data_IF_346110769861
#
_entry.id   IF_346110769861
#
_cell.length_a   1.000
_cell.length_b   1.000
_cell.length_c   1.000
_cell.angle_alpha   90.00
_cell.angle_beta   90.00
_cell.angle_gamma   90.00
#
_symmetry.space_group_name_H-M   'P 1'
#
loop_
_entity.id
_entity.type
_entity.pdbx_description
1 polymer ?
#
# COMPACT_ATOMS: atom_id res chain seq x y z
N UNK A 1 -1.27 -15.99 52.75
CA UNK A 1 -0.64 -15.81 51.17
C UNK A 1 -0.83 -14.45 50.49
N UNK A 2 0.41 -13.61 50.53
CA UNK A 2 0.72 -12.31 49.70
C UNK A 2 0.74 -12.84 47.84
N UNK A 3 0.18 -11.80 47.91
CA UNK A 3 -0.26 -12.21 45.80
C UNK A 3 1.64 -11.62 45.62
N UNK A 4 1.95 -11.68 44.42
CA UNK A 4 3.18 -11.00 43.97
C UNK A 4 2.66 -9.52 43.32
N UNK A 5 2.67 -8.35 43.83
CA UNK A 5 1.98 -7.47 42.94
C UNK A 5 3.31 -7.36 41.38
N UNK A 6 2.35 -7.81 40.14
CA UNK A 6 2.97 -7.51 39.00
C UNK A 6 2.68 -5.79 39.08
N UNK A 7 3.76 -4.80 38.94
CA UNK A 7 4.05 -3.83 39.03
C UNK A 7 4.65 -3.18 37.31
N UNK A 8 2.57 -3.66 36.85
CA UNK A 8 2.61 -3.30 35.35
C UNK A 8 3.67 -1.70 35.53
N UNK A 9 4.41 -2.19 34.44
CA UNK A 9 5.73 -0.66 33.96
C UNK A 9 4.07 0.26 33.44
N UNK A 10 3.41 1.03 33.97
CA UNK A 10 2.12 1.87 32.98
C UNK A 10 2.96 3.15 33.61
N UNK A 11 3.94 3.75 33.57
CA UNK A 11 4.30 5.02 33.70
C UNK A 11 5.65 5.42 32.76
N UNK A 12 6.60 4.39 32.14
CA UNK A 12 7.54 4.77 31.54
C UNK A 12 7.39 5.91 30.61
N UNK A 13 8.30 6.44 29.81
CA UNK A 13 7.91 7.80 29.09
C UNK A 13 7.59 6.89 27.81
N UNK A 14 6.82 7.00 26.88
CA UNK A 14 6.52 6.50 25.72
C UNK A 14 6.96 5.75 25.10
N UNK A 15 7.92 4.76 24.59
CA UNK A 15 8.50 3.84 24.55
C UNK A 15 9.25 4.86 23.36
N UNK A 16 10.39 5.31 22.96
CA UNK A 16 10.46 6.26 21.84
C UNK A 16 10.32 5.13 20.70
N UNK A 17 9.23 5.34 19.52
CA UNK A 17 8.98 4.73 18.50
C UNK A 17 10.41 4.13 17.61
N UNK A 18 10.83 3.24 17.48
CA UNK A 18 11.73 2.71 16.65
C UNK A 18 11.94 3.25 15.45
N UNK A 19 13.09 2.98 15.00
CA UNK A 19 13.43 3.88 13.52
C UNK A 19 12.30 2.66 12.29
N UNK A 20 12.17 1.69 12.74
CA UNK A 20 11.31 0.99 12.06
C UNK A 20 9.78 1.07 12.20
N UNK A 21 9.38 1.20 13.36
CA UNK A 21 7.79 2.26 13.63
C UNK A 21 7.97 3.12 12.49
N UNK A 22 8.73 4.23 13.49
CA UNK A 22 8.57 5.65 12.55
C UNK A 22 8.42 5.43 10.99
N UNK A 23 8.90 4.67 10.28
CA UNK A 23 9.50 4.33 8.89
C UNK A 23 8.35 3.90 8.14
N UNK A 24 7.61 3.06 9.48
CA UNK A 24 5.96 2.36 9.09
C UNK A 24 4.70 3.66 8.68
N UNK A 25 4.83 4.28 10.22
CA UNK A 25 4.23 5.38 10.02
C UNK A 25 3.98 6.31 8.74
N UNK A 26 5.34 6.17 8.35
CA UNK A 26 5.62 7.39 7.15
C UNK A 26 5.24 6.82 5.98
N UNK A 27 5.32 5.40 5.39
CA UNK A 27 5.19 4.49 4.60
C UNK A 27 3.49 4.72 4.52
N UNK A 28 3.02 4.69 5.52
CA UNK A 28 1.27 4.47 5.92
C UNK A 28 0.32 5.65 5.72
N UNK A 29 1.20 7.21 5.69
CA UNK A 29 0.90 7.83 5.35
C UNK A 29 0.92 8.16 4.24
N UNK A 30 2.18 7.69 3.25
CA UNK A 30 2.23 7.75 2.12
C UNK A 30 1.03 7.02 1.28
N UNK A 31 1.19 5.64 1.92
CA UNK A 31 -0.31 5.01 1.02
C UNK A 31 -1.85 5.82 1.12
N UNK A 32 -1.82 6.36 1.84
CA UNK A 32 -3.01 7.03 2.06
C UNK A 32 -3.16 8.08 1.42
N UNK A 33 -2.41 9.30 1.24
CA UNK A 33 -2.36 10.13 0.52
C UNK A 33 -2.11 9.80 -1.08
N UNK A 34 -1.28 8.36 -1.33
CA UNK A 34 -1.80 7.78 -2.86
C UNK A 34 -2.97 7.68 -3.13
N UNK A 35 -3.69 7.20 -2.33
CA UNK A 35 -5.21 6.71 -2.20
C UNK A 35 -6.11 7.64 -2.43
N UNK A 36 -5.91 8.29 -1.68
CA UNK A 36 -6.30 10.11 -2.17
C UNK A 36 -6.42 10.64 -3.42
N UNK A 37 -5.01 10.50 -3.83
CA UNK A 37 -4.46 10.93 -5.17
C UNK A 37 -5.65 10.00 -6.03
N UNK A 38 -5.45 8.96 -5.88
CA UNK A 38 -6.65 7.78 -6.75
C UNK A 38 -8.31 8.27 -6.90
N UNK A 39 -8.53 8.54 -5.77
CA UNK A 39 -9.91 9.03 -5.61
C UNK A 39 -10.12 10.04 -6.35
N UNK A 40 -8.81 11.39 -6.08
CA UNK A 40 -9.20 12.71 -6.73
C UNK A 40 -9.04 12.66 -8.11
N UNK A 41 -7.71 11.87 -8.79
CA UNK A 41 -7.87 11.52 -10.14
C UNK A 41 -9.14 10.85 -11.13
N UNK A 42 -9.61 9.53 -10.45
CA UNK A 42 -10.86 8.96 -10.61
C UNK A 42 -12.17 10.07 -10.92
N UNK A 43 -12.88 10.83 -9.69
CA UNK A 43 -13.17 12.04 -9.81
C UNK A 43 -13.39 12.73 -10.92
N UNK A 44 -12.47 13.04 -11.03
CA UNK A 44 -11.80 14.09 -12.09
C UNK A 44 -12.20 13.70 -13.55
N UNK A 45 -11.69 12.39 -13.99
CA UNK A 45 -12.26 11.78 -15.00
C UNK A 45 -13.67 11.22 -14.87
N UNK A 46 -14.38 11.14 -13.89
CA UNK A 46 -16.00 11.09 -13.81
C UNK A 46 -16.89 12.36 -14.23
N UNK A 47 -16.09 13.08 -13.77
CA UNK A 47 -16.57 14.90 -14.05
C UNK A 47 -16.83 14.65 -15.29
N UNK A 48 -15.62 14.55 -16.19
CA UNK A 48 -15.28 14.66 -17.86
C UNK A 48 -16.23 14.14 -18.40
N UNK A 49 -16.58 13.08 -18.27
CA UNK A 49 -17.22 11.75 -18.86
C UNK A 49 -19.19 12.28 -18.32
N UNK A 50 -19.35 12.99 -17.40
CA UNK A 50 -19.96 13.30 -17.17
C UNK A 50 -20.58 14.88 -18.00
N UNK A 51 -19.81 15.43 -18.41
CA UNK A 51 -19.73 16.87 -18.92
C UNK A 51 -20.42 16.15 -20.54
N UNK A 52 -19.30 15.20 -20.80
CA UNK A 52 -20.24 14.45 -22.23
C UNK A 52 -21.43 14.04 -22.59
N UNK A 53 -21.62 13.27 -21.11
CA UNK A 53 -23.04 12.64 -21.54
C UNK A 53 -24.00 13.71 -21.16
N UNK A 54 -23.88 15.02 -20.32
CA UNK A 54 -24.94 15.99 -20.38
C UNK A 54 -24.96 16.69 -21.80
N UNK A 55 -24.07 17.00 -22.44
CA UNK A 55 -24.36 17.46 -23.83
C UNK A 55 -24.79 16.54 -24.69
N UNK A 56 -24.60 15.05 -24.61
CA UNK A 56 -25.36 13.98 -25.78
C UNK A 56 -26.73 13.52 -25.02
N UNK A 57 -26.93 13.74 -24.21
CA UNK A 57 -28.19 13.94 -23.67
C UNK A 57 -29.32 15.11 -23.77
N UNK A 58 -28.61 16.18 -24.32
CA UNK A 58 -29.21 17.48 -24.85
C UNK A 58 -29.53 17.37 -26.10
N UNK A 59 -28.24 16.58 -26.53
CA UNK A 59 -28.95 16.51 -28.39
C UNK A 59 -29.84 15.69 -28.77
N UNK A 60 -29.65 14.42 -27.90
CA UNK A 60 -30.74 13.58 -28.19
C UNK A 60 -32.32 14.06 -27.95
N UNK A 61 -32.56 14.95 -26.47
CA UNK A 61 -33.34 15.34 -26.38
C UNK A 61 -33.94 16.62 -27.22
N UNK A 62 -33.05 17.29 -27.99
CA UNK A 62 -33.30 18.67 -29.46
C UNK A 62 -33.74 17.56 -30.33
N UNK A 63 -33.24 15.98 -30.78
CA UNK A 63 -33.49 15.64 -31.91
C UNK A 63 -35.04 14.54 -32.23
N UNK A 64 -35.16 14.41 -30.29
CA UNK A 64 -36.21 13.67 -30.60
C UNK A 64 -37.82 14.80 -30.40
N UNK A 65 -37.36 16.06 -30.32
CA UNK A 65 -38.52 16.98 -29.92
C UNK A 65 -38.59 16.94 -31.56
N UNK A 66 -37.54 17.74 -32.64
CA UNK A 66 -37.80 17.68 -33.54
C UNK A 66 -38.58 16.71 -34.43
N UNK A 67 -37.98 15.39 -34.58
CA UNK A 67 -38.93 14.17 -35.05
C UNK A 67 -40.40 14.19 -34.76
N UNK A 68 -40.66 14.74 -33.05
CA UNK A 68 -42.21 14.57 -33.48
C UNK A 68 -42.65 15.52 -33.46
N UNK A 69 -42.23 17.15 -33.43
CA UNK A 69 -42.61 18.43 -34.02
C UNK A 69 -42.68 17.76 -35.85
N UNK A 70 -42.00 17.30 -36.20
CA UNK A 70 -42.65 17.03 -37.82
C UNK A 70 -43.19 16.25 -38.16
N UNK A 71 -43.56 14.96 -37.38
CA UNK A 71 -44.75 14.03 -37.35
C UNK A 71 -46.20 14.77 -37.37
N UNK A 72 -45.81 15.69 -36.02
CA UNK A 72 -47.10 16.32 -35.65
C UNK A 72 -47.47 17.50 -36.89
N UNK A 73 -46.76 18.21 -37.63
CA UNK A 73 -46.54 19.33 -38.29
C UNK A 73 -47.32 18.40 -39.80
N UNK A 74 -46.88 17.13 -39.80
CA UNK A 74 -47.21 16.62 -41.12
C UNK A 74 -48.87 16.66 -41.02
N UNK A 75 -49.36 15.85 -39.98
CA UNK A 75 -50.54 15.94 -39.20
C UNK A 75 -51.52 16.94 -39.73
N UNK A 76 -50.63 17.74 -38.87
CA UNK A 76 -51.79 19.13 -39.14
C UNK A 76 -51.68 19.77 -41.19
N UNK A 77 -50.69 19.60 -41.27
CA UNK A 77 -50.58 20.03 -42.98
C UNK A 77 -51.42 19.06 -43.70
N UNK A 78 -51.43 17.77 -43.69
CA UNK A 78 -52.51 16.63 -44.14
C UNK A 78 -54.14 17.21 -43.69
N UNK A 79 -53.98 17.31 -42.62
CA UNK A 79 -55.59 17.97 -42.09
C UNK A 79 -56.15 19.24 -42.50
N UNK A 80 -55.04 20.24 -43.08
CA UNK A 80 -55.58 21.31 -43.62
C UNK A 80 -55.86 21.18 -45.02
N UNK A 81 -54.94 20.27 -45.66
CA UNK A 81 -55.07 20.07 -47.12
C UNK A 81 -56.85 19.33 -47.56
N UNK A 82 -56.87 18.71 -46.60
CA UNK A 82 -58.45 17.68 -46.02
C UNK A 82 -59.72 18.47 -46.08
N UNK A 83 -59.22 19.53 -44.98
CA UNK A 83 -59.98 20.77 -44.96
C UNK A 83 -60.48 21.93 -46.18
N UNK A 84 -59.71 22.32 -46.95
CA UNK A 84 -59.21 22.86 -48.14
C UNK A 84 -59.94 21.85 -49.19
N UNK A 85 -59.72 21.01 -49.29
CA UNK A 85 -60.70 19.99 -50.63
C UNK A 85 -62.00 20.28 -49.93
N UNK A 86 -62.43 19.80 -48.83
CA UNK A 86 -63.60 19.47 -48.47
C UNK A 86 -64.54 21.19 -48.75
N UNK A 87 -63.73 22.01 -48.45
CA UNK A 87 -64.50 23.33 -48.63
C UNK A 87 -64.61 23.66 -50.06
N UNK A 88 -63.55 23.10 -51.08
CA UNK A 88 -63.33 23.33 -52.56
C UNK A 88 -64.58 22.23 -53.28
N UNK A 89 -65.01 21.00 -52.62
CA UNK A 89 -66.19 20.19 -52.74
C UNK A 89 -67.41 20.98 -52.40
N UNK A 90 -67.92 21.86 -51.45
CA UNK A 90 -68.49 22.88 -51.39
C UNK A 90 -68.84 23.66 -51.98
N UNK A 91 -67.95 24.04 -52.58
CA UNK A 91 -68.02 25.42 -53.57
C UNK A 91 -68.42 24.86 -54.93
N UNK A 92 -67.98 23.54 -55.48
CA UNK A 92 -68.43 23.38 -56.32
C UNK A 92 -69.98 22.77 -56.46
N UNK A 93 -70.31 21.61 -55.35
CA UNK A 93 -71.92 21.28 -55.37
C UNK A 93 -72.42 22.98 -54.98
N UNK A 94 -72.40 23.73 -54.58
CA UNK A 94 -73.04 24.89 -54.34
C UNK A 94 -73.22 25.79 -56.07
N UNK A 95 -71.95 25.30 -56.38
CA UNK A 95 -72.00 25.87 -58.27
C UNK A 95 -73.32 25.10 -59.00
N UNK A 96 -73.51 23.85 -58.70
CA UNK A 96 -73.97 22.97 -59.60
C UNK A 96 -75.49 23.21 -59.27
N UNK A 97 -76.60 22.77 -60.45
CA UNK A 97 -77.85 23.18 -60.17
C UNK A 97 -78.53 21.76 -60.56
N UNK A 98 -79.81 21.60 -60.11
CA UNK A 98 -80.43 20.36 -59.74
C UNK A 98 -81.41 20.31 -58.73
N UNK A 99 -82.15 19.20 -58.21
CA UNK A 99 -83.09 18.69 -57.34
C UNK A 99 -82.16 18.05 -56.15
N UNK A 100 -80.86 17.39 -56.64
CA UNK A 100 -80.01 16.64 -55.38
C UNK A 100 -78.93 17.89 -54.73
N UNK A 101 -78.67 19.07 -55.20
CA UNK A 101 -78.05 20.41 -55.03
C UNK A 101 -77.95 20.42 -53.02
N UNK A 102 -79.06 20.26 -53.05
CA UNK A 102 -79.34 20.35 -51.39
C UNK A 102 -78.83 19.34 -50.75
N UNK A 103 -78.78 18.15 -51.08
CA UNK A 103 -78.04 16.95 -50.29
C UNK A 103 -76.45 16.80 -50.19
N UNK A 104 -76.00 17.30 -51.85
CA UNK A 104 -74.44 17.45 -51.97
C UNK A 104 -74.17 18.55 -51.07
N UNK A 105 -74.61 19.45 -51.16
CA UNK A 105 -74.37 20.68 -49.82
C UNK A 105 -73.74 20.08 -48.54
N UNK A 106 -75.16 18.96 -48.27
CA UNK A 106 -75.11 18.94 -46.55
C UNK A 106 -74.05 17.77 -46.25
N UNK A 107 -74.04 17.13 -47.54
CA UNK A 107 -72.75 15.93 -47.53
C UNK A 107 -71.31 16.80 -47.61
N UNK A 108 -71.18 17.68 -48.18
CA UNK A 108 -70.04 18.70 -48.29
C UNK A 108 -69.85 19.45 -46.84
N UNK A 109 -70.69 19.96 -46.13
CA UNK A 109 -71.04 20.15 -45.49
C UNK A 109 -70.21 19.49 -44.23
N UNK A 110 -71.10 18.10 -44.19
CA UNK A 110 -70.36 17.24 -43.08
C UNK A 110 -69.30 17.02 -43.14
N UNK A 111 -68.44 16.67 -44.44
CA UNK A 111 -66.70 16.68 -44.64
C UNK A 111 -66.50 17.49 -44.31
N UNK A 112 -66.80 19.40 -44.28
CA UNK A 112 -66.12 20.15 -43.52
C UNK A 112 -65.93 20.10 -42.61
N UNK A 113 -67.22 19.88 -41.31
CA UNK A 113 -66.69 19.36 -40.59
C UNK A 113 -66.16 18.46 -39.29
N UNK A 114 -65.90 17.07 -40.02
CA UNK A 114 -64.96 16.31 -39.77
C UNK A 114 -63.52 16.82 -39.93
N UNK A 115 -63.40 17.58 -41.07
CA UNK A 115 -62.01 17.94 -41.49
C UNK A 115 -61.75 18.86 -40.48
N UNK A 116 -62.36 19.90 -40.60
CA UNK A 116 -62.50 21.16 -39.31
C UNK A 116 -62.13 20.55 -38.08
N UNK A 117 -62.81 18.95 -37.18
CA UNK A 117 -62.21 18.67 -36.31
C UNK A 117 -60.89 17.90 -36.11
N UNK A 118 -61.05 17.26 -37.61
CA UNK A 118 -59.31 16.52 -37.46
C UNK A 118 -57.95 17.33 -37.34
N UNK A 119 -58.35 18.73 -37.99
CA UNK A 119 -57.75 20.00 -38.32
C UNK A 119 -57.19 20.62 -36.87
N UNK A 120 -58.55 20.86 -35.70
CA UNK A 120 -58.08 20.74 -34.21
C UNK A 120 -57.49 20.19 -33.22
N UNK A 121 -57.64 18.80 -33.41
CA UNK A 121 -57.20 17.33 -33.22
C UNK A 121 -55.76 17.60 -33.11
N UNK A 122 -55.57 17.15 -34.82
CA UNK A 122 -53.86 17.42 -35.13
C UNK A 122 -53.19 19.12 -34.51
N UNK A 123 -53.80 19.76 -34.97
CA UNK A 123 -53.28 21.45 -34.19
C UNK A 123 -53.02 21.46 -32.21
N UNK A 124 -54.43 20.46 -31.80
CA UNK A 124 -53.74 20.54 -30.51
C UNK A 124 -52.40 19.55 -29.74
N UNK A 125 -52.52 18.34 -30.91
CA UNK A 125 -51.45 17.40 -30.64
C UNK A 125 -49.95 17.99 -30.78
N UNK A 126 -49.83 18.39 -31.86
CA UNK A 126 -48.22 19.88 -32.43
C UNK A 126 -48.70 20.68 -31.24
N UNK A 127 -49.45 21.42 -30.50
CA UNK A 127 -49.16 22.07 -29.56
C UNK A 127 -48.61 21.44 -28.21
N UNK A 128 -49.19 20.39 -28.14
CA UNK A 128 -48.75 19.58 -26.55
C UNK A 128 -47.02 18.79 -26.93
N UNK A 129 -47.19 18.52 -27.71
CA UNK A 129 -45.48 18.28 -28.39
C UNK A 129 -44.66 19.64 -27.82
N UNK A 130 -44.98 20.81 -28.80
CA UNK A 130 -44.18 22.02 -28.15
C UNK A 130 -44.04 22.23 -27.08
N UNK A 131 -44.98 22.12 -26.21
CA UNK A 131 -44.98 22.19 -24.40
C UNK A 131 -44.31 21.34 -23.63
N UNK A 132 -44.69 19.95 -23.72
CA UNK A 132 -44.11 18.82 -23.13
C UNK A 132 -42.70 19.06 -23.34
N UNK A 133 -41.96 18.79 -24.64
CA UNK A 133 -41.24 18.79 -24.74
C UNK A 133 -40.02 20.23 -24.10
N UNK A 134 -39.20 20.41 -23.21
CA UNK A 134 -38.56 21.37 -23.09
C UNK A 134 -37.33 20.43 -23.85
N UNK A 135 -36.83 21.68 -24.58
CA UNK A 135 -35.56 21.36 -25.33
C UNK A 135 -34.23 22.67 -24.47
N UNK A 136 -33.07 21.71 -23.84
CA UNK A 136 -32.19 22.90 -23.63
C UNK A 136 -32.55 24.64 -24.60
N UNK A 137 -32.38 25.50 -24.26
CA UNK A 137 -31.53 26.63 -24.68
C UNK A 137 -30.78 27.02 -25.49
N UNK A 138 -30.35 27.13 -26.93
CA UNK A 138 -29.71 27.11 -28.02
C UNK A 138 -28.16 27.76 -27.24
N UNK A 139 -28.14 28.24 -26.65
CA UNK A 139 -26.98 28.91 -25.22
C UNK A 139 -26.28 28.25 -24.88
N UNK A 140 -27.37 27.34 -23.70
CA UNK A 140 -26.87 26.37 -22.70
C UNK A 140 -26.27 24.96 -23.47
N UNK A 141 -27.21 24.61 -24.45
CA UNK A 141 -26.72 23.66 -25.80
C UNK A 141 -25.02 23.99 -25.89
N UNK A 142 -24.62 24.93 -26.62
CA UNK A 142 -23.43 25.48 -26.89
C UNK A 142 -22.66 25.68 -25.75
N UNK A 143 -22.85 26.28 -24.64
CA UNK A 143 -21.96 25.60 -23.54
C UNK A 143 -21.81 24.22 -23.00
N UNK A 144 -22.80 23.70 -22.86
CA UNK A 144 -22.39 22.12 -22.54
C UNK A 144 -21.53 21.49 -23.51
N UNK A 145 -21.80 21.98 -25.06
CA UNK A 145 -20.53 21.32 -25.83
C UNK A 145 -19.41 21.78 -25.93
N UNK A 146 -19.20 23.05 -25.40
CA UNK A 146 -17.86 23.23 -25.29
C UNK A 146 -16.95 23.12 -24.17
N UNK A 147 -18.12 22.45 -22.96
CA UNK A 147 -17.31 21.34 -21.77
C UNK A 147 -17.08 20.60 -21.89
N UNK A 148 -17.86 19.35 -22.69
CA UNK A 148 -17.65 18.41 -23.20
C UNK A 148 -16.66 18.55 -24.43
N UNK A 149 -16.04 18.99 -25.33
CA UNK A 149 -14.92 19.04 -26.43
C UNK A 149 -14.26 19.55 -25.42
N UNK A 150 -13.70 20.45 -24.18
CA UNK A 150 -12.63 20.35 -23.33
C UNK A 150 -12.82 19.37 -22.71
N UNK A 151 -13.59 18.52 -22.05
CA UNK A 151 -13.21 17.17 -21.11
C UNK A 151 -12.79 15.90 -21.93
N UNK A 152 -13.33 15.69 -23.50
CA UNK A 152 -12.84 15.13 -24.27
C UNK A 152 -11.75 15.78 -25.03
N UNK A 153 -10.59 16.34 -25.01
CA UNK A 153 -9.51 16.52 -25.02
C UNK A 153 -8.80 16.58 -23.77
N UNK A 154 -9.07 16.41 -22.41
CA UNK A 154 -8.52 16.13 -21.37
C UNK A 154 -8.64 15.07 -20.87
N UNK A 155 -9.72 13.87 -21.40
CA UNK A 155 -9.99 12.19 -21.03
C UNK A 155 -8.08 11.41 -20.83
N UNK A 156 -7.82 11.79 -22.26
CA UNK A 156 -6.29 10.49 -22.11
C UNK A 156 -5.50 11.60 -21.18
N UNK A 157 -5.49 12.91 -20.67
CA UNK A 157 -4.36 13.03 -19.84
C UNK A 157 -4.95 12.81 -18.25
N UNK A 158 -6.55 12.76 -18.19
CA UNK A 158 -6.77 12.02 -16.55
C UNK A 158 -6.66 10.75 -16.82
N UNK A 159 -7.05 9.60 -17.77
CA UNK A 159 -6.75 8.98 -17.55
C UNK A 159 -5.33 8.24 -17.03
N UNK A 160 -4.46 9.07 -17.91
CA UNK A 160 -2.88 8.68 -17.57
C UNK A 160 -2.86 9.40 -16.29
N UNK A 161 -3.05 10.08 -15.31
CA UNK A 161 -3.21 10.45 -14.29
C UNK A 161 -3.60 9.62 -13.79
N UNK A 162 -4.46 9.28 -13.72
CA UNK A 162 -5.15 8.26 -12.87
C UNK A 162 -4.64 6.67 -13.06
N UNK A 163 -4.00 6.30 -13.98
CA UNK A 163 -3.27 5.07 -13.82
C UNK A 163 -1.88 5.31 -13.02
N UNK A 164 -1.23 6.31 -13.45
CA UNK A 164 0.13 6.48 -12.50
C UNK A 164 0.03 6.98 -11.45
N UNK A 165 -1.44 7.99 -10.62
CA UNK A 165 -1.85 7.68 -9.06
C UNK A 165 -1.84 6.24 -9.02
N UNK A 166 -2.43 5.13 -9.40
CA UNK A 166 -2.48 3.87 -9.33
C UNK A 166 -1.33 3.01 -8.71
N UNK A 167 -0.34 3.00 -9.76
CA UNK A 167 1.31 2.53 -9.66
C UNK A 167 1.67 3.04 -8.76
N UNK A 168 1.51 4.45 -8.38
CA UNK A 168 2.40 5.37 -7.46
C UNK A 168 1.53 4.98 -5.44
N UNK A 169 -0.09 4.31 -5.98
CA UNK A 169 -0.53 4.06 -4.90
C UNK A 169 -0.13 1.96 -3.90
N UNK A 170 0.17 1.25 -5.58
CA UNK A 170 0.79 0.20 -5.26
C UNK A 170 2.14 -0.25 -5.24
N UNK A 171 3.03 0.87 -5.26
CA UNK A 171 4.47 1.26 -4.87
C UNK A 171 4.24 2.00 -3.47
N UNK A 172 3.50 2.69 -2.98
CA UNK A 172 3.43 3.58 -1.25
C UNK A 172 2.91 1.97 -0.53
N UNK A 173 1.83 1.12 -1.38
CA UNK A 173 1.27 -0.54 -0.37
C UNK A 173 2.34 -1.29 -0.41
N UNK A 174 3.53 -1.97 -0.83
CA UNK A 174 4.22 -2.67 -1.15
C UNK A 174 5.33 -1.79 -0.07
N UNK A 175 5.84 -0.76 -0.10
CA UNK A 175 6.28 -0.01 0.66
C UNK A 175 6.34 -0.22 2.13
N UNK A 176 4.33 0.32 2.44
CA UNK A 176 4.16 0.24 3.85
C UNK A 176 4.08 -1.37 4.61
N UNK A 177 3.94 -2.29 3.38
CA UNK A 177 4.28 -4.12 3.82
C UNK A 177 5.47 -4.34 4.12
N UNK A 178 6.13 -3.53 3.07
CA UNK A 178 7.90 -4.10 3.80
C UNK A 178 8.20 -3.15 5.32
N UNK A 179 7.77 -2.08 5.36
CA UNK A 179 7.50 -1.82 6.67
C UNK A 179 7.46 -2.14 7.89
N UNK A 180 6.64 -2.80 7.26
CA UNK A 180 5.69 -3.15 8.45
C UNK A 180 6.30 -4.38 9.14
N UNK A 181 6.84 -5.76 7.88
CA UNK A 181 7.46 -7.02 8.20
C UNK A 181 8.78 -6.36 9.06
N UNK A 182 9.53 -4.93 8.64
CA UNK A 182 10.36 -4.75 9.57
C UNK A 182 10.23 -4.58 11.43
N UNK A 183 9.21 -4.02 11.82
CA UNK A 183 8.57 -3.45 12.52
C UNK A 183 8.01 -4.84 13.16
N UNK A 184 7.58 -5.83 12.21
CA UNK A 184 7.05 -7.45 13.23
C UNK A 184 8.48 -8.25 13.95
N UNK A 185 9.83 -7.82 12.33
CA UNK A 185 10.79 -8.59 13.04
C UNK A 185 11.37 -8.21 14.44
N UNK A 186 11.52 -6.76 14.47
CA UNK A 186 12.13 -6.09 15.27
C UNK A 186 11.55 -6.62 16.88
N UNK A 187 10.40 -6.45 16.84
CA UNK A 187 9.76 -7.15 18.03
C UNK A 187 9.57 -8.13 17.76
N UNK A 188 9.78 -9.22 17.39
CA UNK A 188 10.05 -10.31 17.26
C UNK A 188 11.75 -10.41 18.19
N UNK A 189 12.49 -10.03 17.41
CA UNK A 189 14.04 -9.80 18.15
C UNK A 189 14.21 -9.77 19.68
N UNK A 190 12.99 -8.73 19.95
CA UNK A 190 13.15 -8.69 21.58
C UNK A 190 12.35 -9.63 22.48
N UNK A 191 11.25 -9.73 21.59
CA UNK A 191 10.33 -10.74 22.50
C UNK A 191 10.86 -12.20 22.78
N UNK A 192 11.95 -12.57 22.49
CA UNK A 192 12.57 -13.79 22.49
C UNK A 192 13.70 -13.95 23.49
N UNK A 193 14.99 -12.84 23.91
CA UNK A 193 15.50 -12.62 25.09
C UNK A 193 14.54 -12.28 26.57
N UNK A 194 13.26 -11.50 26.09
CA UNK A 194 12.89 -10.90 26.92
C UNK A 194 11.91 -12.33 27.53
N UNK A 195 11.64 -12.94 27.22
CA UNK A 195 10.77 -14.46 26.99
C UNK A 195 11.76 -15.55 28.22
N UNK A 196 12.88 -15.49 27.72
CA UNK A 196 14.10 -16.38 28.34
C UNK A 196 14.72 -16.14 29.75
N UNK A 197 14.77 -14.28 30.06
CA UNK A 197 15.03 -13.86 31.21
C UNK A 197 13.37 -14.17 31.91
N UNK A 198 12.19 -13.57 31.55
CA UNK A 198 10.95 -14.34 32.31
C UNK A 198 11.17 -16.19 33.35
N UNK A 199 11.52 -16.63 31.78
CA UNK A 199 12.07 -18.19 32.07
C UNK A 199 12.98 -19.04 33.60
N UNK A 200 13.83 -17.58 32.71
CA UNK A 200 15.11 -17.74 34.52
C UNK A 200 14.21 -17.40 35.42
N UNK A 201 13.85 -15.94 36.02
CA UNK A 201 13.55 -15.85 36.76
C UNK A 201 12.14 -16.74 37.43
N UNK A 202 11.87 -17.48 36.86
CA UNK A 202 10.22 -18.44 37.33
C UNK A 202 11.58 -19.63 37.67
N UNK A 203 12.34 -20.06 37.34
CA UNK A 203 13.26 -21.20 37.74
C UNK A 203 13.85 -20.75 38.64
N UNK A 204 14.43 -19.74 39.11
CA UNK A 204 15.49 -18.84 40.45
C UNK A 204 14.18 -18.92 41.50
N UNK A 205 13.03 -18.08 41.49
CA UNK A 205 11.77 -18.32 42.24
C UNK A 205 11.40 -19.77 42.28
N UNK A 206 11.46 -20.98 41.79
CA UNK A 206 11.35 -22.25 42.49
C UNK A 206 12.25 -22.81 42.83
N UNK A 207 13.48 -22.78 42.72
CA UNK A 207 14.51 -23.18 43.66
C UNK A 207 14.50 -22.24 44.44
N UNK A 208 14.17 -20.90 45.11
CA UNK A 208 14.40 -20.39 46.28
C UNK A 208 13.30 -21.01 47.03
N UNK A 209 11.62 -21.73 46.47
CA UNK A 209 11.15 -22.20 47.66
C UNK A 209 11.82 -23.86 47.53
N UNK A 210 11.95 -24.29 46.81
CA UNK A 210 12.64 -25.95 46.88
C UNK A 210 13.52 -25.60 48.04
N UNK A 211 14.34 -24.61 48.24
CA UNK A 211 15.31 -24.77 49.37
C UNK A 211 14.88 -24.33 50.51
N UNK A 212 14.04 -23.44 50.59
CA UNK A 212 12.70 -23.20 52.11
C UNK A 212 11.92 -24.16 52.28
N UNK A 213 11.95 -25.35 51.38
CA UNK A 213 10.88 -26.33 51.70
C UNK A 213 11.89 -27.40 52.49
N UNK A 214 13.18 -27.49 51.40
CA UNK A 214 14.16 -28.22 52.35
C UNK A 214 14.46 -27.99 54.10
N UNK A 215 14.99 -26.48 54.05
CA UNK A 215 14.85 -26.06 55.45
C UNK A 215 13.96 -25.95 56.18
N UNK A 216 12.85 -26.09 55.75
CA UNK A 216 11.48 -26.24 56.60
C UNK A 216 10.85 -27.94 56.71
N UNK A 217 11.75 -28.88 56.36
CA UNK A 217 11.32 -30.00 55.98
C UNK A 217 11.88 -31.04 57.96
N UNK A 218 11.10 -31.94 57.87
CA UNK A 218 11.05 -33.14 59.28
C UNK A 218 12.48 -33.88 59.02
N UNK A 219 13.39 -33.48 58.11
CA UNK A 219 14.43 -34.68 57.52
C UNK A 219 15.84 -34.32 58.48
N UNK A 220 16.81 -35.48 58.76
CA UNK A 220 17.53 -34.66 59.43
C UNK A 220 19.02 -34.54 58.71
N UNK A 221 19.80 -33.39 59.50
CA UNK A 221 20.40 -32.29 58.64
C UNK A 221 21.45 -33.14 57.87
N UNK A 222 21.86 -34.06 57.61
CA UNK A 222 22.57 -34.73 56.78
C UNK A 222 22.21 -35.09 55.50
N UNK A 223 20.86 -35.27 55.64
CA UNK A 223 19.84 -35.62 54.53
C UNK A 223 19.39 -34.30 53.94
N UNK A 224 19.14 -32.92 54.76
CA UNK A 224 18.75 -31.37 54.01
C UNK A 224 20.03 -30.83 53.12
N UNK A 225 21.40 -31.01 53.68
CA UNK A 225 22.54 -30.82 53.34
C UNK A 225 22.91 -31.27 52.20
N UNK A 226 22.88 -32.98 51.99
CA UNK A 226 23.07 -33.28 50.80
C UNK A 226 22.05 -32.93 49.41
N UNK A 227 20.76 -32.52 49.70
CA UNK A 227 19.39 -32.02 48.83
C UNK A 227 19.83 -30.30 48.75
N UNK A 228 20.53 -30.21 49.45
CA UNK A 228 20.39 -28.37 49.71
C UNK A 228 21.71 -28.15 49.09
N UNK A 229 22.63 -28.67 49.18
CA UNK A 229 24.04 -28.05 48.96
C UNK A 229 24.47 -27.97 46.90
N UNK A 230 23.66 -28.84 46.22
CA UNK A 230 23.47 -28.88 44.95
C UNK A 230 22.62 -27.88 44.45
N UNK A 231 21.14 -27.63 44.95
CA UNK A 231 20.38 -26.71 44.43
C UNK A 231 20.69 -25.34 44.60
N UNK A 232 21.33 -25.05 45.55
CA UNK A 232 22.40 -23.71 46.25
C UNK A 232 23.09 -23.67 45.28
N UNK A 233 24.15 -24.14 44.68
CA UNK A 233 24.77 -23.87 43.77
C UNK A 233 24.31 -24.17 42.38
N UNK A 234 23.12 -24.73 41.71
CA UNK A 234 22.30 -24.24 40.72
C UNK A 234 21.55 -22.87 40.78
N UNK A 235 21.17 -22.88 41.91
CA UNK A 235 20.53 -21.07 42.31
C UNK A 235 21.09 -19.92 42.09
N UNK A 236 22.45 -20.10 42.89
CA UNK A 236 23.56 -19.01 42.63
C UNK A 236 24.01 -18.97 41.09
N UNK A 237 23.98 -19.91 40.12
CA UNK A 237 24.62 -20.08 39.19
C UNK A 237 23.78 -19.26 38.05
N UNK A 238 21.99 -19.58 38.02
CA UNK A 238 21.26 -18.71 37.75
C UNK A 238 20.73 -17.57 38.07
N UNK A 239 20.79 -17.24 39.30
CA UNK A 239 21.02 -15.43 39.90
C UNK A 239 21.84 -14.91 39.48
N UNK A 240 23.90 -15.48 39.61
CA UNK A 240 24.29 -14.73 38.73
C UNK A 240 24.04 -14.61 37.32
N UNK A 241 23.53 -15.43 36.99
CA UNK A 241 23.03 -15.38 34.92
C UNK A 241 21.99 -14.08 35.23
N UNK A 242 21.13 -14.48 35.62
CA UNK A 242 20.53 -13.59 35.67
C UNK A 242 20.31 -11.97 35.55
N UNK A 243 21.11 -11.94 37.04
CA UNK A 243 21.64 -10.12 37.66
C UNK A 243 22.85 -9.63 36.09
N UNK A 244 23.59 -10.74 35.41
CA UNK A 244 23.64 -10.20 34.53
C UNK A 244 23.39 -9.75 32.93
N UNK A 245 21.96 -10.63 33.15
CA UNK A 245 21.22 -10.11 31.68
C UNK A 245 20.17 -9.06 32.27
N UNK A 246 19.92 -9.01 33.64
CA UNK A 246 19.85 -8.06 33.84
C UNK A 246 19.90 -6.47 33.84
N UNK A 247 21.38 -6.72 34.34
CA UNK A 247 22.74 -5.53 33.84
C UNK A 247 22.25 -5.12 32.29
N UNK A 248 22.86 -5.89 31.55
CA UNK A 248 22.60 -5.60 30.17
C UNK A 248 21.57 -5.22 29.40
N UNK A 249 19.94 -5.47 30.44
CA UNK A 249 19.18 -5.09 29.79
C UNK A 249 18.63 -3.29 30.47
N UNK A 250 18.86 -3.27 31.37
CA UNK A 250 18.84 -1.60 31.79
C UNK A 250 20.31 -0.63 30.86
N UNK A 251 21.09 -1.65 30.82
CA UNK A 251 22.06 -0.72 29.45
C UNK A 251 21.89 -0.55 28.64
N UNK A 252 20.90 -1.25 27.75
CA UNK A 252 19.86 -1.12 26.48
C UNK A 252 18.90 -0.08 26.66
N UNK A 253 18.16 0.00 28.08
CA UNK A 253 17.06 0.70 28.44
C UNK A 253 17.50 2.12 28.41
N UNK A 254 19.00 2.06 28.95
CA UNK A 254 20.06 3.70 29.19
C UNK A 254 20.20 4.27 27.93
N UNK A 255 20.85 3.27 26.64
CA UNK A 255 21.44 3.50 25.65
C UNK A 255 20.11 4.30 24.71
N UNK A 256 19.02 3.59 24.67
CA UNK A 256 17.63 3.82 24.19
C UNK A 256 16.87 5.29 24.16
N UNK A 257 17.43 5.73 25.92
CA UNK A 257 16.71 6.57 25.98
C UNK A 257 17.75 8.15 25.72
N UNK A 258 19.02 7.62 25.66
CA UNK A 258 20.37 8.79 25.38
C UNK A 258 20.34 9.15 23.41
N UNK A 259 19.76 7.75 22.90
CA UNK A 259 19.90 7.88 21.43
C UNK A 259 18.42 8.81 21.43
N UNK A 260 17.41 8.68 21.31
CA UNK A 260 16.32 9.43 21.62
C UNK A 260 16.64 11.09 21.88
N UNK A 261 17.29 11.13 23.05
CA UNK A 261 17.01 12.75 23.17
C UNK A 261 18.62 13.06 21.83
N UNK A 262 19.14 12.39 21.47
CA UNK A 262 20.47 13.02 20.17
C UNK A 262 19.45 12.62 19.24
N UNK A 263 18.42 11.71 18.60
CA UNK A 263 17.73 11.76 17.36
C UNK A 263 16.79 12.89 17.22
N UNK A 264 16.71 13.69 19.01
CA UNK A 264 15.62 14.87 18.67
C UNK A 264 16.46 15.95 18.53
N UNK A 265 17.62 16.01 19.09
CA UNK A 265 18.85 17.06 18.81
C UNK A 265 18.82 17.44 17.44
N UNK A 266 19.43 16.14 16.88
CA UNK A 266 19.57 15.74 15.79
C UNK A 266 18.40 16.62 14.13
N UNK A 267 17.03 16.45 14.82
CA UNK A 267 15.79 17.01 14.20
C UNK A 267 16.33 18.64 14.31
N UNK A 268 15.92 18.87 15.84
CA UNK A 268 16.11 20.48 15.75
C UNK A 268 17.21 21.32 15.16
N UNK A 269 18.34 20.58 15.17
CA UNK A 269 19.11 21.24 14.14
C UNK A 269 19.26 21.43 12.65
N UNK A 270 18.28 20.00 12.27
CA UNK A 270 17.45 20.20 10.86
C UNK A 270 17.01 20.95 10.57
N UNK A 271 16.30 21.69 11.55
CA UNK A 271 15.28 22.73 11.68
C UNK A 271 15.84 24.22 11.98
N UNK A 272 16.94 24.25 12.14
CA UNK A 272 17.95 25.43 12.58
C UNK A 272 18.44 26.06 11.83
N UNK A 273 18.05 27.24 11.23
CA UNK A 273 19.16 28.31 10.35
C UNK A 273 20.31 28.92 10.92
N UNK A 274 20.82 28.38 12.28
CA UNK A 274 21.86 29.21 12.84
C UNK A 274 23.30 28.78 12.25
N UNK A 275 24.25 30.10 12.24
CA UNK A 275 25.44 30.03 11.37
C UNK A 275 26.26 28.91 11.85
N UNK A 276 26.17 28.17 13.23
CA UNK A 276 27.20 27.01 13.50
C UNK A 276 25.98 25.73 13.22
N UNK A 277 24.84 26.13 12.92
CA UNK A 277 23.79 24.23 12.97
C UNK A 277 24.41 23.27 12.59
N UNK A 278 25.23 23.43 11.11
CA UNK A 278 25.74 22.30 10.41
C UNK A 278 27.06 21.98 11.20
N UNK A 279 27.92 22.20 12.38
CA UNK A 279 28.98 21.46 12.83
C UNK A 279 28.05 20.82 14.02
N UNK A 280 27.16 21.41 14.14
CA UNK A 280 26.39 20.88 15.74
C UNK A 280 25.72 19.74 15.07
N UNK A 281 24.64 19.89 14.42
CA UNK A 281 24.45 18.80 13.17
C UNK A 281 25.78 17.56 12.90
N UNK A 282 26.61 17.61 12.18
CA UNK A 282 27.66 16.87 12.52
C UNK A 282 27.74 16.14 13.29
N UNK A 283 28.16 16.88 15.03
CA UNK A 283 28.86 16.12 15.90
C UNK A 283 27.09 15.53 16.68
N UNK A 284 26.73 15.69 16.37
CA UNK A 284 25.12 14.50 17.07
C UNK A 284 25.03 13.84 16.19
N UNK A 285 25.23 13.94 15.09
CA UNK A 285 24.85 12.44 13.84
C UNK A 285 25.81 11.59 14.29
N UNK A 286 27.47 11.94 14.66
CA UNK A 286 28.58 11.14 14.68
C UNK A 286 27.98 10.44 16.08
N UNK A 287 27.78 10.97 17.37
CA UNK A 287 27.58 10.63 18.50
C UNK A 287 26.12 9.69 18.34
N UNK A 288 25.42 9.70 17.61
CA UNK A 288 23.98 9.30 17.43
C UNK A 288 24.31 7.78 16.77
N UNK A 289 25.58 7.36 15.81
CA UNK A 289 26.29 6.59 15.34
C UNK A 289 26.76 5.79 16.04
N UNK A 290 28.01 6.36 17.25
CA UNK A 290 28.38 5.89 18.19
C UNK A 290 27.16 5.22 19.05
N UNK A 291 26.29 5.39 19.96
CA UNK A 291 25.60 4.89 20.14
C UNK A 291 24.77 4.33 20.06
N UNK A 292 24.19 4.12 18.49
CA UNK A 292 23.53 2.84 17.64
C UNK A 292 24.21 1.83 17.50
N UNK A 293 25.95 2.25 17.52
CA UNK A 293 26.45 0.93 17.85
C UNK A 293 26.62 0.08 19.13
N UNK A 294 27.12 1.05 20.42
CA UNK A 294 26.60 0.48 21.08
C UNK A 294 25.51 -0.44 21.68
N UNK A 295 24.40 0.14 21.42
CA UNK A 295 23.14 -0.49 21.62
C UNK A 295 23.27 -1.94 20.91
N UNK A 296 23.38 -2.08 19.32
CA UNK A 296 23.42 -3.19 18.56
C UNK A 296 24.29 -4.20 19.02
N UNK A 297 25.61 -4.26 19.48
CA UNK A 297 26.28 -4.83 20.47
C UNK A 297 25.93 -5.12 21.49
N UNK A 298 25.34 -4.65 22.42
CA UNK A 298 24.52 -4.85 24.12
C UNK A 298 23.62 -5.92 23.66
N UNK A 299 23.00 -5.64 22.70
CA UNK A 299 21.65 -6.69 22.27
C UNK A 299 22.11 -7.62 21.85
N UNK A 300 23.27 -7.61 21.45
CA UNK A 300 23.75 -9.07 21.09
C UNK A 300 24.50 -9.76 21.91
N UNK A 301 25.20 -9.29 23.00
CA UNK A 301 25.56 -9.18 24.10
C UNK A 301 24.53 -9.67 24.73
N UNK A 302 23.65 -9.52 24.81
CA UNK A 302 22.54 -10.24 25.39
C UNK A 302 21.71 -11.30 24.93
N UNK A 303 21.31 -11.17 23.69
CA UNK A 303 21.41 -13.14 23.35
C UNK A 303 21.77 -13.57 23.05
N UNK A 304 23.47 -13.46 23.00
CA UNK A 304 24.36 -14.61 23.54
C UNK A 304 24.53 -15.02 25.06
N UNK A 305 24.20 -14.09 25.74
CA UNK A 305 24.38 -13.96 27.66
C UNK A 305 22.87 -15.06 27.53
N UNK A 306 21.76 -14.82 26.90
CA UNK A 306 20.59 -15.85 27.82
C UNK A 306 20.80 -16.92 26.74
N UNK A 307 21.17 -16.92 25.58
CA UNK A 307 21.46 -18.14 24.58
C UNK A 307 22.69 -19.55 25.47
N UNK A 308 23.84 -18.75 26.52
CA UNK A 308 24.38 -19.03 26.79
C UNK A 308 24.06 -20.40 27.89
N UNK A 309 24.47 -21.80 28.21
CA UNK A 309 24.47 -22.27 28.69
C UNK A 309 25.11 -22.61 30.26
N UNK A 310 24.16 -22.51 31.22
CA UNK A 310 24.63 -22.75 33.38
C UNK A 310 25.79 -23.20 32.71
N UNK A 311 27.28 -23.01 32.99
CA UNK A 311 28.43 -23.72 33.64
C UNK A 311 28.05 -23.44 35.01
N UNK A 312 27.95 -24.54 35.57
CA UNK A 312 28.59 -24.36 37.46
C UNK A 312 29.79 -23.41 37.53
N UNK A 313 29.92 -22.41 37.99
CA UNK A 313 30.88 -20.82 38.45
C UNK A 313 32.14 -22.07 38.41
N UNK A 314 32.96 -21.40 37.28
CA UNK A 314 34.60 -21.00 37.54
C UNK A 314 34.71 -20.29 38.65
N UNK A 315 35.44 -21.05 39.22
CA UNK A 315 35.74 -19.85 40.90
C UNK A 315 36.59 -18.40 39.76
N UNK A 316 36.47 -17.44 40.80
CA UNK A 316 36.99 -16.17 40.52
C UNK A 316 38.31 -16.39 40.31
N UNK A 317 38.57 -15.91 38.65
CA UNK A 317 40.14 -15.30 38.86
C UNK A 317 40.51 -14.50 39.20
N UNK A 318 41.52 -14.71 40.11
CA UNK A 318 42.50 -14.41 40.91
C UNK A 318 43.62 -13.47 40.01
N UNK A 319 44.16 -12.53 40.23
CA UNK A 319 45.04 -11.62 38.95
C UNK A 319 46.07 -12.10 39.17
N UNK A 320 46.27 -11.88 37.74
CA UNK A 320 47.77 -12.35 36.57
C UNK A 320 48.86 -12.42 37.61
N UNK A 321 49.84 -13.43 37.72
CA UNK A 321 51.28 -13.45 37.83
C UNK A 321 52.05 -12.86 37.13
N UNK A 322 52.88 -11.77 37.41
CA UNK A 322 53.94 -10.93 36.67
C UNK A 322 54.58 -11.80 36.27
N UNK A 323 55.07 -10.82 34.84
CA UNK A 323 56.41 -11.83 34.17
C UNK A 323 57.93 -11.19 34.44
N UNK A 324 58.57 -12.55 33.99
CA UNK A 324 60.17 -12.91 33.69
C UNK A 324 60.86 -13.71 33.51
N UNK A 325 61.73 -14.50 32.77
CA UNK A 325 62.31 -13.90 31.43
C UNK A 325 62.46 -14.70 30.63
N UNK A 326 62.43 -14.35 28.93
CA UNK A 326 63.20 -15.41 28.23
C UNK A 326 64.42 -15.05 27.74
N UNK A 327 65.60 -15.13 27.05
CA UNK A 327 65.16 -16.69 26.08
C UNK A 327 66.66 -17.66 25.71
N UNK A 328 66.32 -18.69 24.91
CA UNK A 328 66.68 -19.23 23.71
C UNK A 328 67.82 -20.89 24.19
N UNK A 329 68.25 -20.98 22.86
CA UNK A 329 67.54 -21.86 21.85
C UNK A 329 67.90 -23.27 21.59
N UNK A 330 67.21 -24.37 20.55
CA UNK A 330 67.43 -24.25 19.43
C UNK A 330 67.18 -25.33 18.89
N UNK A 331 65.47 -26.05 18.06
CA UNK A 331 65.82 -26.68 16.48
C UNK A 331 64.89 -27.57 16.85
N UNK A 332 64.61 -28.72 15.63
CA UNK A 332 63.09 -28.84 14.96
C UNK A 332 62.99 -30.51 14.91
N UNK A 333 61.81 -31.24 15.17
CA UNK A 333 61.94 -32.45 14.47
C UNK A 333 59.98 -32.83 13.91
N UNK A 334 59.78 -32.90 13.20
CA UNK A 334 58.48 -33.42 12.72
C UNK A 334 58.98 -34.87 11.99
N UNK A 335 57.54 -35.78 11.78
CA UNK A 335 56.39 -35.76 12.17
C UNK A 335 55.69 -37.12 12.90
N UNK A 336 54.66 -37.10 13.24
CA UNK A 336 53.87 -38.38 13.53
C UNK A 336 52.67 -38.45 13.35
N UNK A 337 51.81 -38.97 12.05
CA UNK A 337 50.36 -38.74 11.70
C UNK A 337 49.72 -40.04 12.88
N UNK A 338 48.38 -39.10 13.31
CA UNK A 338 47.07 -39.81 13.70
C UNK A 338 46.25 -38.98 14.07
N UNK A 339 44.92 -39.70 13.61
CA UNK A 339 44.23 -39.04 12.15
C UNK A 339 42.63 -38.87 12.77
N UNK A 340 41.74 -37.74 12.03
CA UNK A 340 41.01 -37.30 11.45
C UNK A 340 39.68 -38.28 12.33
N UNK A 341 38.80 -37.60 13.16
CA UNK A 341 38.13 -38.38 13.79
C UNK A 341 36.74 -37.95 12.08
N UNK A 342 35.82 -38.66 11.70
CA UNK A 342 35.00 -39.16 10.73
C UNK A 342 33.96 -37.66 11.12
N UNK A 343 33.62 -37.30 9.90
CA UNK A 343 32.72 -36.69 9.46
C UNK A 343 31.07 -36.93 9.83
N UNK A 344 30.07 -36.67 10.50
CA UNK A 344 28.87 -37.48 10.93
C UNK A 344 28.11 -37.20 9.29
N UNK A 345 26.79 -38.04 8.96
CA UNK A 345 26.09 -38.05 7.86
C UNK A 345 25.63 -37.06 7.56
N UNK A 346 25.45 -35.90 8.70
CA UNK A 346 24.63 -35.31 8.47
C UNK A 346 24.91 -33.77 7.58
N UNK A 347 26.22 -33.59 7.85
CA UNK A 347 26.82 -32.55 7.05
C UNK A 347 27.36 -32.62 5.97
N UNK A 348 27.18 -34.24 5.28
CA UNK A 348 27.55 -34.31 3.72
C UNK A 348 25.98 -34.17 2.76
N UNK A 349 24.67 -34.31 3.90
CA UNK A 349 23.22 -34.32 3.41
C UNK A 349 23.06 -32.36 2.84
N UNK A 350 23.74 -31.94 4.01
CA UNK A 350 23.43 -30.36 3.73
C UNK A 350 24.25 -29.67 2.30
N UNK A 351 25.39 -30.27 2.46
CA UNK A 351 26.24 -29.67 1.36
C UNK A 351 25.98 -30.27 0.32
N UNK A 352 25.05 -31.40 -0.52
CA UNK A 352 24.63 -31.71 -1.29
C UNK A 352 23.57 -31.09 -1.65
N UNK A 353 22.10 -30.54 -0.61
CA UNK A 353 21.58 -29.78 -0.99
C UNK A 353 21.99 -28.05 -1.75
N UNK A 354 23.05 -27.97 -0.75
CA UNK A 354 23.60 -26.73 -1.32
C UNK A 354 24.13 -26.41 -2.72
N UNK A 355 25.07 -27.90 -3.61
CA UNK A 355 25.60 -28.23 -4.35
C UNK A 355 24.38 -27.86 -5.22
N UNK A 356 23.02 -28.78 -4.88
CA UNK A 356 21.92 -29.61 -5.54
C UNK A 356 21.44 -27.81 -6.39
N UNK A 357 21.31 -26.54 -5.50
CA UNK A 357 20.50 -25.81 -5.90
C UNK A 357 21.19 -24.39 -6.63
N UNK A 358 23.01 -24.52 -6.18
CA UNK A 358 23.58 -24.06 -7.44
C UNK A 358 23.82 -24.51 -8.74
N UNK A 359 24.01 -25.75 -9.25
CA UNK A 359 23.72 -26.36 -10.43
C UNK A 359 22.11 -26.14 -11.32
N UNK A 360 20.95 -25.97 -10.23
CA UNK A 360 19.68 -25.30 -10.86
C UNK A 360 19.77 -23.74 -11.28
N UNK A 361 20.56 -22.99 -9.91
CA UNK A 361 20.62 -21.82 -10.63
C UNK A 361 20.94 -21.48 -11.92
N UNK A 362 21.96 -22.14 -12.55
CA UNK A 362 23.17 -22.43 -13.47
C UNK A 362 22.44 -23.18 -14.47
N UNK A 363 21.22 -23.96 -14.53
CA UNK A 363 20.93 -24.46 -15.59
C UNK A 363 19.61 -23.95 -16.68
N UNK A 364 19.53 -22.23 -15.63
CA UNK A 364 18.59 -20.98 -16.83
C UNK A 364 18.81 -21.29 -17.77
N UNK A 365 18.33 -21.20 -18.99
CA UNK A 365 18.86 -21.34 -20.47
C UNK A 365 19.40 -20.04 -20.76
N UNK A 366 20.20 -19.45 -20.91
CA UNK A 366 20.45 -18.48 -21.92
C UNK A 366 20.01 -18.24 -22.52
N UNK A 367 18.63 -17.63 -23.00
CA UNK A 367 18.09 -17.22 -24.32
C UNK A 367 18.76 -16.44 -25.04
N UNK A 368 19.79 -16.65 -26.02
CA UNK A 368 20.25 -16.02 -26.64
C UNK A 368 19.02 -14.87 -27.35
N UNK A 369 19.63 -13.37 -27.39
CA UNK A 369 18.47 -12.74 -28.28
C UNK A 369 18.04 -13.60 -29.61
N UNK A 370 16.97 -13.19 -30.11
CA UNK A 370 16.89 -13.34 -31.47
C UNK A 370 18.12 -12.80 -32.57
N UNK A 371 18.53 -13.09 -33.48
CA UNK A 371 19.16 -12.23 -34.42
C UNK A 371 18.64 -11.40 -34.96
N UNK A 372 18.88 -10.44 -34.87
CA UNK A 372 18.10 -8.96 -35.95
C UNK A 372 18.75 -9.60 -37.49
N UNK A 373 17.13 -9.68 -37.99
CA UNK A 373 17.05 -10.04 -39.76
C UNK A 373 17.29 -8.80 -39.75
N UNK A 374 18.05 -8.69 -40.63
CA UNK A 374 18.43 -6.83 -41.33
C UNK A 374 17.23 -6.79 -42.46
N UNK A 375 17.06 -5.90 -42.60
CA UNK A 375 15.88 -4.97 -43.44
C UNK A 375 16.56 -4.87 -44.50
N UNK A 376 15.82 -5.77 -45.32
CA UNK A 376 16.19 -5.72 -47.03
C UNK A 376 16.27 -4.14 -47.21
N UNK A 377 17.06 -3.87 -48.07
CA UNK A 377 17.63 -2.57 -48.91
C UNK A 377 16.34 -1.93 -49.45
N UNK A 378 16.17 -1.17 -49.34
CA UNK A 378 14.75 -0.05 -49.53
C UNK A 378 15.26 0.05 -50.88
N UNK A 379 14.22 0.15 -52.27
CA UNK A 379 14.49 0.20 -53.68
C UNK A 379 14.51 1.77 -54.01
N UNK A 380 15.77 1.92 -54.62
CA UNK A 380 16.06 3.50 -55.33
C UNK A 380 15.40 4.19 -55.41
N UNK A 381 15.28 5.44 -55.19
CA UNK A 381 14.47 6.46 -56.14
C UNK A 381 14.35 6.72 -57.00
N UNK A 382 13.07 6.24 -57.90
CA UNK A 382 12.95 6.74 -59.67
C UNK A 382 12.85 8.32 -59.51
N UNK A 383 13.63 9.01 -60.71
CA UNK A 383 14.55 9.83 -60.51
C UNK A 383 12.61 10.51 -61.37
N UNK A 384 12.08 11.56 -61.25
CA UNK A 384 11.13 11.92 -62.10
C UNK A 384 11.33 12.09 -63.81
N UNK A 385 10.83 11.69 -64.19
CA UNK A 385 11.16 11.75 -65.88
C UNK A 385 10.75 13.06 -66.24
N UNK A 386 11.15 14.40 -67.32
CA UNK A 386 11.28 15.52 -67.14
C UNK A 386 9.58 15.10 -68.55
N UNK A 387 8.89 15.87 -67.91
CA UNK A 387 7.96 16.10 -69.73
C UNK A 387 8.82 17.24 -70.49
N UNK A 388 8.54 16.84 -71.39
CA UNK A 388 8.23 18.13 -72.18
C UNK A 388 7.04 17.36 -73.92
N UNK A 389 6.10 18.40 -73.84
CA UNK A 389 5.58 18.67 -74.75
C UNK A 389 4.25 17.75 -75.49
#
# INVERSE_FOLDING_TARGET
ASQPTFVRAEDAPVANQSQAEKDYDVAMKNAEDAKKAVKDAQKDLDDAKAAQKEYEDGQKKTEEKGAREEETAKKVNDAALAQQKAYAEYIKANQEQGRDRKEKLAEAQRKIDEATKKLEEAKKEFQTVRQTIVIPEREKLAETKKKAEEAEQKEPELTKKLEEAKVKLEEAEKKATEAKQKVDAEHAEEVVPQAKIAELENEVQKLEKDLKEIDESDSEDYVKEGLRAPLQSELDAKQAKLSKLEELSDKIDELDAEIAKLEKNVEDFKNSNGEQAEQYLAAAEEDLVAKKAELEKTEADLKKAVNKPEKPAEEPENPAPAPKPAPQPEKPEKPADQPKPEKTDDQQAEEDYARRSEEEYNRLPQQQPPKAEKPAPAPKPEQPVPAPR
#
